data_IF_041875537708
#
_entry.id   IF_041875537708
#
_cell.length_a   1.000
_cell.length_b   1.000
_cell.length_c   1.000
_cell.angle_alpha   90.00
_cell.angle_beta   90.00
_cell.angle_gamma   90.00
#
_symmetry.space_group_name_H-M   'P 1'
#
loop_
_entity.id
_entity.type
_entity.pdbx_description
1 polymer ?
#
# COMPACT_ATOMS: atom_id res chain seq x y z
N UNK A 1 -4.42 -12.92 18.79
CA UNK A 1 -4.99 -12.59 17.71
C UNK A 1 -4.40 -11.36 17.30
N UNK A 2 -3.97 -10.62 18.31
CA UNK A 2 -3.25 -8.87 17.85
C UNK A 2 -1.54 -9.20 17.53
N UNK A 3 -1.45 -10.41 17.53
CA UNK A 3 0.28 -10.33 17.86
C UNK A 3 0.29 -10.77 16.24
N UNK A 4 -0.04 -10.95 14.97
CA UNK A 4 -0.22 -10.90 13.85
C UNK A 4 -0.57 -9.87 12.96
N UNK A 5 -0.71 -8.51 13.89
CA UNK A 5 -0.52 -7.54 12.97
C UNK A 5 0.75 -6.62 13.24
N UNK A 6 0.98 -6.81 11.78
CA UNK A 6 2.72 -6.52 11.19
C UNK A 6 2.36 -5.23 10.60
N UNK A 7 2.34 -3.87 11.69
CA UNK A 7 2.83 -2.52 11.33
C UNK A 7 3.17 -2.61 10.03
N UNK A 8 3.42 -2.60 8.15
CA UNK A 8 4.14 -2.60 7.66
C UNK A 8 5.01 -3.95 7.23
N UNK A 9 5.18 -4.26 6.08
CA UNK A 9 5.39 -5.65 5.98
C UNK A 9 7.03 -4.79 5.33
N UNK A 10 7.82 -3.80 5.60
CA UNK A 10 8.77 -3.24 5.69
C UNK A 10 10.13 -4.19 5.90
N UNK A 11 10.84 -4.27 4.73
CA UNK A 11 12.10 -5.22 5.14
C UNK A 11 13.09 -4.35 4.82
N UNK A 12 13.79 -4.52 6.07
CA UNK A 12 15.00 -3.18 5.89
C UNK A 12 16.31 -3.61 5.08
N UNK A 13 16.48 -3.13 4.35
CA UNK A 13 17.79 -3.19 3.14
C UNK A 13 18.44 -1.97 3.14
N UNK A 14 19.62 -2.37 2.27
CA UNK A 14 20.79 -0.94 2.10
C UNK A 14 20.71 -1.20 0.56
N UNK A 15 19.92 -1.76 -0.14
CA UNK A 15 20.09 -1.63 -1.96
C UNK A 15 19.71 0.04 -2.20
N UNK A 16 19.93 -0.20 -3.88
CA UNK A 16 19.80 1.10 -4.43
C UNK A 16 18.24 1.10 -4.10
N UNK A 17 17.43 0.22 -4.35
CA UNK A 17 15.83 0.88 -4.60
C UNK A 17 15.53 1.07 -3.20
N UNK A 18 15.77 0.77 -2.23
CA UNK A 18 15.75 1.15 -0.71
C UNK A 18 16.24 2.48 -0.13
N UNK A 19 17.42 2.86 -1.14
CA UNK A 19 18.25 4.16 -0.74
C UNK A 19 17.38 5.56 -1.51
N UNK A 20 16.24 5.27 -2.33
CA UNK A 20 15.88 6.04 -3.16
C UNK A 20 14.58 6.88 -2.62
N UNK A 21 14.77 7.87 -2.56
CA UNK A 21 13.69 9.06 -2.37
C UNK A 21 11.60 8.57 -2.31
N UNK A 22 11.59 8.58 -0.92
CA UNK A 22 10.07 8.10 -1.22
C UNK A 22 9.13 9.40 -2.04
N UNK A 23 9.32 10.50 -2.56
CA UNK A 23 8.60 10.45 -3.46
C UNK A 23 8.47 10.16 -4.98
N UNK A 24 10.02 9.44 -4.98
CA UNK A 24 10.31 8.88 -6.60
C UNK A 24 9.83 7.81 -6.68
N UNK A 25 9.74 7.13 -5.84
CA UNK A 25 8.91 5.62 -5.22
C UNK A 25 7.99 5.76 -5.49
N UNK A 26 6.88 6.93 -4.66
CA UNK A 26 5.56 6.74 -5.21
C UNK A 26 4.97 7.55 -6.25
N UNK A 27 5.90 7.72 -7.19
CA UNK A 27 5.72 8.16 -8.56
C UNK A 27 6.18 6.97 -9.52
N UNK A 28 7.22 6.73 -8.81
CA UNK A 28 7.62 5.46 -9.77
C UNK A 28 5.98 4.48 -9.90
N UNK A 29 5.45 4.23 -8.63
CA UNK A 29 4.45 3.53 -8.53
C UNK A 29 3.57 3.65 -9.30
N UNK A 30 2.91 5.41 -9.11
CA UNK A 30 1.72 6.09 -10.51
C UNK A 30 2.09 5.28 -11.81
N UNK A 31 3.54 5.77 -12.03
CA UNK A 31 3.84 5.50 -13.51
C UNK A 31 3.97 4.59 -13.76
N UNK A 32 3.98 3.60 -13.25
CA UNK A 32 3.80 1.67 -13.11
C UNK A 32 2.15 1.62 -13.38
N UNK A 33 1.28 1.43 -12.21
CA UNK A 33 0.03 1.59 -12.51
C UNK A 33 -0.32 2.44 -14.05
N UNK A 34 0.23 3.74 -14.47
CA UNK A 34 -0.36 4.44 -15.54
C UNK A 34 0.44 2.85 -16.98
N UNK A 35 1.42 2.76 -16.90
CA UNK A 35 2.09 1.93 -17.68
C UNK A 35 0.65 0.51 -17.92
N UNK A 36 0.83 0.24 -17.00
CA UNK A 36 0.06 -1.29 -16.99
C UNK A 36 -0.89 -1.36 -17.57
N UNK A 37 -1.98 -0.15 -17.32
CA UNK A 37 -3.63 0.70 -17.79
C UNK A 37 -3.60 0.90 -19.09
N UNK A 38 -2.14 1.15 -19.79
CA UNK A 38 -1.88 1.55 -21.27
C UNK A 38 -1.61 0.37 -22.17
N UNK A 39 -1.00 -0.64 -21.01
CA UNK A 39 -0.82 -2.23 -21.59
C UNK A 39 -1.85 -2.61 -22.04
N UNK A 40 -1.98 -3.45 -23.92
CA UNK A 40 -2.90 -3.98 -24.44
C UNK A 40 -2.87 -4.91 -25.28
N UNK A 41 -1.20 -5.28 -25.41
CA UNK A 41 -0.55 -6.45 -25.79
C UNK A 41 -0.35 -7.81 -25.32
N UNK A 42 0.31 -8.91 -25.27
CA UNK A 42 1.37 -9.69 -24.69
C UNK A 42 2.67 -9.09 -24.40
N UNK A 43 2.99 -8.41 -25.31
CA UNK A 43 4.77 -7.96 -25.51
C UNK A 43 4.64 -7.08 -24.32
N UNK A 44 3.56 -6.02 -24.11
CA UNK A 44 3.40 -5.05 -23.29
C UNK A 44 3.40 -5.74 -21.63
N UNK A 45 2.86 -6.47 -21.67
CA UNK A 45 2.96 -7.35 -20.39
C UNK A 45 3.94 -7.62 -20.18
N UNK A 46 4.24 -8.48 -20.59
CA UNK A 46 5.77 -9.57 -20.58
C UNK A 46 6.83 -8.04 -20.21
N UNK A 47 7.06 -7.28 -20.87
CA UNK A 47 7.99 -6.21 -20.74
C UNK A 47 7.95 -5.20 -19.44
N UNK A 48 6.44 -5.40 -18.62
CA UNK A 48 6.11 -4.70 -17.55
C UNK A 48 6.47 -5.86 -16.44
N UNK A 49 6.09 -7.20 -16.65
CA UNK A 49 6.42 -7.99 -15.87
C UNK A 49 8.37 -7.90 -15.44
N UNK A 50 8.95 -8.11 -16.77
CA UNK A 50 10.34 -8.06 -16.81
C UNK A 50 10.73 -6.84 -16.07
N UNK A 51 10.56 -5.48 -16.35
CA UNK A 51 10.74 -4.60 -15.62
C UNK A 51 10.43 -4.79 -14.26
N UNK A 52 9.24 -5.26 -13.35
CA UNK A 52 8.81 -5.96 -12.05
C UNK A 52 10.06 -6.61 -11.33
N UNK A 53 9.94 -7.92 -12.36
CA UNK A 53 11.31 -8.27 -11.94
C UNK A 53 13.01 -8.19 -11.86
N UNK A 54 12.79 -7.04 -12.65
CA UNK A 54 14.45 -6.95 -12.11
C UNK A 54 14.32 -5.51 -11.41
N UNK A 55 13.16 -4.75 -11.03
CA UNK A 55 13.15 -3.96 -9.68
C UNK A 55 13.38 -4.83 -8.64
N UNK A 56 12.41 -6.14 -8.69
CA UNK A 56 12.39 -7.23 -7.68
C UNK A 56 13.61 -7.43 -7.26
N UNK A 57 14.63 -7.99 -7.97
CA UNK A 57 15.54 -8.47 -7.70
C UNK A 57 16.86 -7.58 -7.48
N UNK A 58 16.86 -5.92 -8.13
CA UNK A 58 17.88 -4.75 -7.66
C UNK A 58 17.22 -5.09 -5.79
N UNK A 59 16.16 -5.52 -5.65
CA UNK A 59 15.34 -4.79 -3.75
C UNK A 59 15.95 -6.12 -3.13
N UNK A 60 16.89 -7.23 -3.72
CA UNK A 60 17.03 -8.01 -3.21
C UNK A 60 15.46 -8.91 -2.51
N UNK A 61 14.59 -8.63 -3.18
CA UNK A 61 13.40 -9.50 -2.56
C UNK A 61 13.07 -10.82 -3.31
N UNK A 62 12.65 -11.78 -2.48
CA UNK A 62 12.01 -12.90 -3.25
C UNK A 62 11.27 -13.25 -3.51
N UNK A 63 10.87 -13.82 -5.31
CA UNK A 63 9.67 -13.69 -5.53
C UNK A 63 8.85 -14.47 -4.69
N UNK A 64 9.20 -15.14 -4.46
CA UNK A 64 8.03 -16.38 -3.62
C UNK A 64 7.61 -15.01 -2.71
N UNK A 65 8.18 -14.42 -1.87
CA UNK A 65 7.77 -13.42 -0.86
C UNK A 65 6.35 -12.62 -2.04
N UNK A 66 6.83 -11.83 -3.11
CA UNK A 66 5.82 -11.67 -3.36
C UNK A 66 4.48 -12.22 -4.03
N UNK A 67 4.92 -13.14 -3.95
CA UNK A 67 3.93 -14.26 -4.81
C UNK A 67 2.95 -14.78 -3.22
N UNK A 68 3.93 -14.82 -2.52
CA UNK A 68 2.72 -15.25 -0.95
C UNK A 68 1.61 -14.16 -0.88
N UNK A 69 1.78 -12.62 -0.89
CA UNK A 69 1.07 -11.63 -1.12
C UNK A 69 -0.06 -11.50 -2.05
N UNK A 70 0.14 -12.42 -2.60
CA UNK A 70 -0.73 -12.80 -3.70
C UNK A 70 -2.05 -13.76 -2.73
N UNK A 71 -1.51 -14.39 -1.97
CA UNK A 71 -2.45 -15.85 -1.17
C UNK A 71 -4.14 -14.99 -0.93
N UNK A 72 -3.87 -13.80 0.13
CA UNK A 72 -5.69 -13.43 0.25
C UNK A 72 -6.43 -13.07 -0.94
N UNK A 73 -5.76 -12.50 -2.26
CA UNK A 73 -6.86 -11.64 -3.53
C UNK A 73 -6.58 -13.18 -4.17
N UNK A 74 -5.97 -14.27 -3.88
CA UNK A 74 -6.51 -15.37 -5.03
C UNK A 74 -8.10 -15.67 -5.96
N UNK A 75 -8.75 -15.31 -4.59
CA UNK A 75 -10.32 -15.48 -4.20
C UNK A 75 -10.85 -14.74 -5.35
N UNK A 76 -10.49 -13.04 -5.37
CA UNK A 76 -10.73 -11.72 -6.60
C UNK A 76 -10.32 -12.18 -7.77
N UNK A 77 -8.83 -12.63 -7.91
CA UNK A 77 -8.18 -13.23 -8.92
C UNK A 77 -9.31 -13.80 -9.97
N UNK A 78 -9.52 -15.47 -9.40
CA UNK A 78 -10.05 -16.32 -9.95
C UNK A 78 -11.45 -15.82 -10.20
N UNK A 79 -12.07 -15.22 -8.92
CA UNK A 79 -13.37 -14.87 -9.60
C UNK A 79 -13.66 -13.48 -10.71
N UNK A 80 -12.52 -12.71 -10.80
CA UNK A 80 -12.49 -11.36 -11.87
C UNK A 80 -12.32 -12.22 -13.50
N UNK A 81 -11.29 -13.48 -13.61
CA UNK A 81 -10.95 -14.40 -14.49
C UNK A 81 -12.13 -14.89 -15.02
N UNK A 82 -13.15 -15.68 -14.49
CA UNK A 82 -14.54 -16.43 -14.50
C UNK A 82 -15.21 -15.35 -15.31
N UNK A 83 -15.69 -13.98 -14.38
CA UNK A 83 -16.61 -13.03 -14.36
C UNK A 83 -16.18 -12.79 -16.67
N UNK A 84 -14.82 -12.07 -16.47
CA UNK A 84 -14.15 -11.73 -17.88
C UNK A 84 -13.91 -13.03 -18.93
N UNK A 85 -14.55 -14.34 -18.47
CA UNK A 85 -14.41 -14.95 -19.36
C UNK A 85 -15.63 -15.55 -19.64
N UNK A 86 -16.97 -15.32 -19.30
CA UNK A 86 -17.79 -15.14 -19.86
C UNK A 86 -18.38 -13.97 -20.42
N UNK A 87 -17.98 -12.54 -20.14
CA UNK A 87 -18.49 -11.28 -20.99
C UNK A 87 -17.71 -11.22 -21.66
N UNK A 88 -16.71 -12.27 -22.54
CA UNK A 88 -16.49 -12.06 -24.06
C UNK A 88 -17.26 -11.35 -24.89
N UNK A 89 -17.28 -10.19 -25.97
CA UNK A 89 -17.84 -10.63 -27.13
C UNK A 89 -17.06 -10.87 -28.06
N UNK A 90 -18.19 -11.69 -29.10
CA UNK A 90 -17.78 -12.30 -30.27
C UNK A 90 -18.17 -13.34 -30.81
N UNK A 91 -17.72 -14.38 -31.54
CA UNK A 91 -18.11 -15.73 -31.96
C UNK A 91 -17.80 -16.66 -31.05
N UNK A 92 -18.98 -17.37 -30.55
CA UNK A 92 -19.00 -18.64 -28.91
C UNK A 92 -18.50 -19.60 -29.78
N UNK A 93 -16.54 -19.93 -29.23
CA UNK A 93 -15.94 -21.21 -29.36
C UNK A 93 -16.62 -22.10 -28.81
N UNK A 94 -17.51 -22.43 -27.80
CA UNK A 94 -18.58 -23.17 -26.52
C UNK A 94 -19.41 -22.40 -26.13
N UNK A 95 -20.75 -22.66 -26.56
CA UNK A 95 -22.24 -22.55 -25.84
C UNK A 95 -22.29 -23.57 -25.14
N UNK A 96 -22.68 -23.28 -23.53
CA UNK A 96 -23.10 -24.01 -23.34
C UNK A 96 -24.61 -22.76 -22.47
N UNK A 97 -25.68 -23.73 -23.21
CA UNK A 97 -26.73 -22.75 -22.39
C UNK A 97 -26.89 -21.44 -22.21
N UNK A 98 -26.41 -20.98 -21.41
CA UNK A 98 -26.14 -19.55 -20.81
C UNK A 98 -24.99 -19.37 -20.96
N UNK A 99 -23.77 -19.73 -21.01
CA UNK A 99 -22.53 -19.54 -20.71
C UNK A 99 -21.95 -19.28 -22.13
N UNK A 100 -21.45 -17.99 -22.47
CA UNK A 100 -21.25 -18.35 -24.41
C UNK A 100 -19.06 -17.79 -23.65
N UNK A 101 -18.66 -19.25 -24.03
CA UNK A 101 -16.79 -18.66 -23.89
C UNK A 101 -16.48 -18.06 -25.13
N UNK A 102 -15.83 -17.08 -25.63
CA UNK A 102 -15.25 -16.48 -26.98
C UNK A 102 -13.85 -16.50 -26.65
N UNK A 103 -13.61 -16.55 -28.18
CA UNK A 103 -12.14 -16.44 -28.05
C UNK A 103 -11.43 -14.80 -27.28
N UNK A 104 -12.12 -13.84 -27.41
CA UNK A 104 -11.73 -12.52 -26.78
C UNK A 104 -11.89 -12.71 -25.17
N UNK A 105 -12.85 -13.37 -24.93
CA UNK A 105 -13.41 -13.41 -23.37
C UNK A 105 -12.32 -13.84 -22.27
N UNK A 106 -11.62 -15.13 -23.54
CA UNK A 106 -10.14 -15.87 -23.29
C UNK A 106 -8.98 -14.37 -22.91
N UNK A 107 -9.29 -14.04 -23.75
CA UNK A 107 -7.86 -13.31 -23.54
C UNK A 107 -7.88 -12.15 -22.81
N UNK A 108 -9.02 -11.10 -23.02
CA UNK A 108 -9.41 -10.70 -21.71
C UNK A 108 -9.47 -11.20 -20.19
N UNK A 109 -10.16 -12.26 -20.05
CA UNK A 109 -9.86 -13.10 -18.49
C UNK A 109 -8.12 -13.27 -18.43
N UNK A 110 -7.18 -13.63 -19.18
CA UNK A 110 -5.95 -13.47 -18.93
C UNK A 110 -5.41 -12.65 -18.74
N UNK A 111 -5.30 -11.18 -19.16
CA UNK A 111 -4.83 -10.13 -19.31
C UNK A 111 -5.46 -9.12 -17.80
N UNK A 112 -6.68 -9.35 -17.47
CA UNK A 112 -7.14 -9.14 -16.10
C UNK A 112 -5.82 -9.36 -15.30
N UNK A 113 -6.15 -10.83 -15.04
CA UNK A 113 -5.72 -11.65 -14.56
C UNK A 113 -3.79 -11.18 -13.93
N UNK A 114 -3.29 -11.18 -15.26
CA UNK A 114 -1.91 -10.60 -14.76
C UNK A 114 -2.16 -9.76 -14.62
N UNK A 115 -2.73 -7.97 -15.33
CA UNK A 115 -3.18 -6.72 -14.85
C UNK A 115 -2.99 -6.66 -13.48
N UNK A 116 -3.72 -7.49 -12.52
CA UNK A 116 -4.07 -7.10 -11.26
C UNK A 116 -2.84 -8.03 -10.43
N UNK A 117 -2.03 -8.77 -10.94
CA UNK A 117 -1.30 -9.56 -10.26
C UNK A 117 -0.09 -8.72 -10.68
N UNK A 118 0.33 -8.12 -11.38
CA UNK A 118 0.99 -7.00 -11.67
C UNK A 118 0.86 -6.01 -10.52
N UNK A 119 -0.24 -4.90 -10.62
CA UNK A 119 -0.45 -4.39 -9.53
C UNK A 119 -0.39 -4.42 -8.83
N UNK A 120 -0.84 -5.67 -8.22
CA UNK A 120 -0.14 -5.82 -6.74
C UNK A 120 1.45 -6.23 -6.37
N UNK A 121 1.67 -6.87 -7.24
CA UNK A 121 3.23 -6.86 -7.16
C UNK A 121 3.67 -5.95 -6.60
N UNK A 122 3.61 -4.89 -7.59
CA UNK A 122 4.32 -3.52 -8.00
C UNK A 122 3.77 -2.76 -6.33
N UNK A 123 2.91 -2.69 -5.80
CA UNK A 123 2.19 -2.15 -4.57
C UNK A 123 2.88 -2.47 -3.77
N UNK A 124 3.04 -4.03 -3.55
CA UNK A 124 4.26 -4.95 -2.14
C UNK A 124 5.26 -4.65 -2.58
N UNK A 125 6.01 -4.21 -3.56
CA UNK A 125 7.26 -3.57 -3.74
C UNK A 125 7.77 -2.36 -3.35
N UNK A 126 6.51 -1.95 -3.42
CA UNK A 126 7.10 -0.24 -2.64
C UNK A 126 6.70 -0.47 -1.51
N UNK A 127 5.88 -1.48 -0.87
CA UNK A 127 5.57 -1.25 0.53
C UNK A 127 7.10 -2.12 1.39
N UNK A 128 7.47 -3.13 1.21
CA UNK A 128 8.74 -3.44 1.27
C UNK A 128 9.66 -3.00 1.33
N UNK A 129 10.18 -2.37 0.26
CA UNK A 129 10.88 -0.91 0.60
C UNK A 129 10.97 0.31 1.06
N UNK A 130 10.16 0.51 1.07
CA UNK A 130 9.62 2.01 2.07
C UNK A 130 9.09 1.37 3.50
N UNK A 131 9.68 2.11 4.48
CA UNK A 131 8.86 2.04 5.62
C UNK A 131 7.47 3.56 5.86
N UNK A 132 6.39 2.96 6.72
CA UNK A 132 5.56 3.63 6.49
C UNK A 132 5.44 5.23 6.96
N UNK A 133 6.52 5.60 7.85
CA UNK A 133 7.11 6.83 8.26
C UNK A 133 7.96 7.50 7.12
N UNK A 134 8.53 7.08 6.25
CA UNK A 134 9.10 7.62 4.95
C UNK A 134 8.08 7.59 3.75
N UNK A 135 6.94 6.68 3.77
CA UNK A 135 5.98 6.90 2.90
C UNK A 135 5.30 8.39 3.54
N UNK A 136 4.85 8.41 4.51
CA UNK A 136 4.07 9.70 5.10
C UNK A 136 4.93 11.06 5.03
N UNK A 137 6.63 11.11 4.92
CA UNK A 137 7.42 12.25 4.69
C UNK A 137 7.19 12.62 3.27
N UNK A 138 7.12 11.20 2.46
CA UNK A 138 7.13 11.14 0.86
C UNK A 138 5.89 11.96 0.43
N UNK A 139 4.93 11.62 0.77
CA UNK A 139 3.41 12.00 0.42
C UNK A 139 3.14 13.85 1.26
N UNK A 140 3.96 13.89 2.25
CA UNK A 140 3.76 15.36 2.91
C UNK A 140 4.40 16.32 1.82
N UNK A 141 5.81 16.13 0.99
CA UNK A 141 6.70 16.49 0.51
C UNK A 141 5.66 16.43 -1.38
N UNK A 142 5.07 15.46 -1.91
CA UNK A 142 4.28 15.44 -2.71
C UNK A 142 3.08 16.44 -2.76
N UNK A 143 2.37 16.32 -1.45
CA UNK A 143 1.34 17.48 -1.50
C UNK A 143 1.28 18.72 -0.91
N UNK A 144 3.22 19.32 -0.89
CA UNK A 144 3.45 20.33 -0.88
C UNK A 144 2.76 21.67 -1.26
N UNK A 145 2.47 21.33 -2.71
CA UNK A 145 1.87 22.48 -3.38
C UNK A 145 0.38 22.70 -3.13
N UNK A 146 -0.23 21.75 -2.20
CA UNK A 146 -2.31 21.99 -1.90
C UNK A 146 -1.63 22.90 -1.19
N UNK A 147 -0.55 23.16 -0.20
CA UNK A 147 -0.64 24.26 1.09
C UNK A 147 -1.08 26.35 0.12
N UNK A 148 -1.08 25.56 -1.42
CA UNK A 148 -1.59 27.02 -2.23
C UNK A 148 -3.00 26.89 -2.20
N UNK A 149 -3.61 25.89 -1.49
CA UNK A 149 -5.12 25.71 -1.83
C UNK A 149 -5.55 26.17 -0.14
N UNK A 150 -4.45 26.49 0.73
CA UNK A 150 -4.94 26.06 2.13
C UNK A 150 -5.38 25.04 3.03
N UNK A 151 -4.41 24.19 1.99
CA UNK A 151 -4.48 22.71 2.48
C UNK A 151 -3.72 22.42 3.87
N UNK A 152 -4.13 22.18 4.79
CA UNK A 152 -3.04 21.94 6.34
C UNK A 152 -2.42 20.36 6.08
N UNK A 153 -1.02 20.31 5.28
CA UNK A 153 -0.33 19.14 4.78
C UNK A 153 0.47 18.44 5.79
N UNK A 154 1.41 19.68 6.77
CA UNK A 154 2.43 19.27 7.78
C UNK A 154 1.73 18.79 8.51
N UNK A 155 0.64 19.43 8.79
CA UNK A 155 -0.06 19.28 10.08
C UNK A 155 -0.55 17.66 10.41
N UNK A 156 -1.19 17.62 8.95
CA UNK A 156 -1.73 16.01 8.72
C UNK A 156 -0.95 14.92 8.35
N UNK A 157 0.27 15.48 8.26
CA UNK A 157 1.81 14.52 8.20
C UNK A 157 2.12 14.44 9.72
N UNK A 158 2.07 15.64 10.66
CA UNK A 158 2.48 15.04 11.52
C UNK A 158 1.67 14.12 12.19
N UNK A 159 0.30 14.72 12.50
CA UNK A 159 -0.92 13.35 12.66
C UNK A 159 -0.51 11.60 12.28
N UNK A 160 -0.09 11.99 11.01
CA UNK A 160 0.10 10.66 10.69
C UNK A 160 1.64 10.22 11.50
N UNK A 161 2.41 11.00 11.47
CA UNK A 161 3.70 10.76 11.93
C UNK A 161 3.44 10.30 13.57
N UNK A 162 2.34 10.92 14.35
CA UNK A 162 2.06 10.74 15.78
C UNK A 162 1.64 9.18 15.57
N UNK A 163 0.63 9.42 14.93
CA UNK A 163 -0.01 7.98 14.90
C UNK A 163 0.78 6.64 15.00
N UNK A 164 1.23 6.72 13.44
CA UNK A 164 2.13 5.54 13.59
C UNK A 164 3.24 5.33 14.44
N UNK A 165 3.45 5.88 15.52
CA UNK A 165 4.35 5.95 16.43
C UNK A 165 3.61 5.58 17.46
N UNK A 166 2.82 5.78 18.01
CA UNK A 166 1.79 5.46 19.02
C UNK A 166 0.71 3.74 18.82
N UNK A 167 0.69 3.16 17.62
CA UNK A 167 -0.04 2.08 17.34
C UNK A 167 0.63 1.01 17.77
N UNK A 168 2.00 0.68 17.89
CA UNK A 168 2.66 -0.26 18.36
C UNK A 168 2.46 0.03 20.19
N UNK A 169 2.08 0.87 20.51
CA UNK A 169 2.09 0.93 22.05
C UNK A 169 0.73 0.76 22.16
N UNK A 170 -0.37 1.15 21.62
CA UNK A 170 -2.01 1.11 21.50
C UNK A 170 -2.17 -0.64 21.47
N UNK A 171 -1.02 -1.23 20.51
CA UNK A 171 -1.37 -2.58 20.68
C UNK A 171 -0.95 -3.51 21.93
N UNK A 172 0.36 -2.92 22.50
CA UNK A 172 0.64 -3.42 23.74
C UNK A 172 -0.26 -3.34 25.14
N UNK A 173 -0.68 -1.97 24.86
CA UNK A 173 -1.77 -1.79 25.84
C UNK A 173 -3.10 -2.13 25.28
N UNK A 174 -3.34 -2.72 24.54
CA UNK A 174 -4.57 -3.55 24.22
C UNK A 174 -4.85 -4.85 24.72
N UNK A 175 -3.25 -5.25 24.89
CA UNK A 175 -3.13 -6.80 24.98
C UNK A 175 -3.42 -7.14 26.55
N UNK A 176 -2.80 -5.71 26.95
CA UNK A 176 -2.73 -5.81 28.71
C UNK A 176 -4.19 -5.46 29.68
N UNK A 177 -5.03 -4.63 28.49
CA UNK A 177 -6.40 -4.65 28.90
C UNK A 177 -7.08 -6.00 28.57
N UNK A 178 -6.69 -6.71 27.87
CA UNK A 178 -7.53 -7.49 27.10
C UNK A 178 -7.39 -8.99 28.18
N UNK A 179 -5.66 -9.13 28.69
CA UNK A 179 -5.09 -10.12 29.38
C UNK A 179 -6.24 -9.59 30.72
N UNK A 180 -6.29 -8.30 31.05
CA UNK A 180 -6.68 -7.96 32.74
C UNK A 180 -8.44 -8.33 33.12
N UNK A 181 -8.68 -8.10 31.08
CA UNK A 181 -10.25 -8.49 31.65
C UNK A 181 -10.58 -9.87 31.24
N UNK A 182 -9.63 -10.60 30.77
CA UNK A 182 -9.84 -11.98 30.59
C UNK A 182 -9.59 -12.96 32.17
N UNK A 183 -8.80 -12.13 32.84
CA UNK A 183 -8.65 -12.66 34.48
C UNK A 183 -9.92 -11.96 34.95
N UNK A 184 -10.95 -10.87 34.76
CA UNK A 184 -12.16 -10.66 35.49
C UNK A 184 -13.47 -11.76 34.45
N UNK A 185 -13.03 -12.61 33.99
CA UNK A 185 -13.58 -13.35 33.40
C UNK A 185 -14.71 -12.82 31.66
N UNK A 186 -14.08 -11.77 31.31
CA UNK A 186 -14.90 -11.32 30.31
C UNK A 186 -14.43 -12.87 29.21
N UNK A 187 -15.02 -13.16 28.20
CA UNK A 187 -14.68 -13.86 27.02
C UNK A 187 -14.88 -13.21 26.38
N UNK A 188 -14.03 -13.31 25.07
CA UNK A 188 -14.14 -12.37 23.40
C UNK A 188 -14.23 -12.96 22.30
N UNK A 189 -14.28 -14.81 23.18
CA UNK A 189 -13.82 -15.11 21.72
C UNK A 189 -15.29 -16.51 21.78
N UNK A 190 -16.10 -16.23 22.68
CA UNK A 190 -17.67 -17.14 22.81
C UNK A 190 -18.46 -16.25 22.64
N UNK A 191 -19.77 -16.71 22.15
CA UNK A 191 -21.07 -16.13 22.60
C UNK A 191 -21.64 -15.35 20.99
N UNK A 192 -22.78 -15.03 20.86
CA UNK A 192 -23.61 -14.33 19.74
C UNK A 192 -22.46 -13.10 19.48
N UNK A 193 -22.77 -12.66 18.48
CA UNK A 193 -22.09 -11.56 17.63
C UNK A 193 -22.51 -10.18 18.55
N UNK A 194 -23.66 -10.15 19.77
CA UNK A 194 -24.16 -9.06 20.09
C UNK A 194 -23.09 -9.38 21.46
N UNK A 195 -23.09 -10.82 21.79
CA UNK A 195 -22.59 -10.62 23.37
C UNK A 195 -20.99 -10.29 23.48
N UNK A 196 -20.14 -10.77 21.80
CA UNK A 196 -18.82 -10.52 21.33
C UNK A 196 -18.67 -9.21 21.75
N UNK A 197 -19.50 -8.23 20.63
CA UNK A 197 -19.45 -6.60 20.64
C UNK A 197 -19.80 -6.13 21.99
N UNK A 198 -20.34 -6.26 23.06
CA UNK A 198 -20.40 -5.61 24.48
C UNK A 198 -19.54 -6.16 25.13
N UNK A 199 -19.04 -7.53 24.64
CA UNK A 199 -17.48 -7.97 25.30
C UNK A 199 -16.31 -6.89 25.08
N UNK A 200 -16.72 -6.44 24.34
CA UNK A 200 -15.10 -4.89 23.85
C UNK A 200 -15.75 -3.71 24.57
N UNK A 201 -16.69 -3.46 25.18
CA UNK A 201 -16.99 -1.85 25.62
C UNK A 201 -16.22 -1.95 26.46
N UNK A 202 -16.01 -3.06 27.53
CA UNK A 202 -14.88 -2.62 28.51
C UNK A 202 -12.68 -2.64 28.33
N UNK A 203 -12.99 -2.86 27.26
CA UNK A 203 -11.67 -3.09 26.66
C UNK A 203 -11.76 -1.39 25.72
N UNK A 204 -12.80 -1.13 25.09
CA UNK A 204 -12.39 -0.03 24.53
C UNK A 204 -12.48 1.55 25.31
N UNK A 205 -13.27 1.31 26.65
CA UNK A 205 -13.13 2.58 27.55
C UNK A 205 -11.88 2.44 28.10
N UNK A 206 -11.99 2.22 28.67
CA UNK A 206 -10.09 1.78 28.91
C UNK A 206 -8.90 2.32 28.02
N UNK A 207 -9.02 2.22 27.03
CA UNK A 207 -8.30 2.26 25.63
C UNK A 207 -8.15 3.70 25.45
N UNK A 208 -9.41 4.14 25.07
CA UNK A 208 -9.70 5.62 24.85
C UNK A 208 -9.34 7.01 26.31
N UNK A 209 -9.24 6.29 27.27
CA UNK A 209 -8.65 7.04 28.58
C UNK A 209 -7.49 7.11 28.35
N UNK A 210 -6.22 5.79 28.40
CA UNK A 210 -5.19 6.23 28.09
C UNK A 210 -4.93 6.92 26.60
N UNK A 211 -5.50 6.66 25.55
CA UNK A 211 -5.21 7.47 24.43
C UNK A 211 -5.53 8.85 24.55
N UNK A 212 -6.42 9.69 25.59
CA UNK A 212 -6.76 10.92 25.77
C UNK A 212 -5.24 11.39 26.82
N UNK A 213 -5.34 10.40 27.88
CA UNK A 213 -3.97 11.27 28.41
C UNK A 213 -3.16 10.87 27.52
N UNK A 214 -2.40 10.26 26.89
CA UNK A 214 -1.47 10.40 26.30
C UNK A 214 -1.24 11.57 25.17
N UNK A 215 -2.10 11.70 24.77
CA UNK A 215 -2.70 12.97 23.91
C UNK A 215 -2.38 14.68 24.29
N UNK A 216 -2.65 14.45 25.80
CA UNK A 216 -2.50 15.42 26.67
C UNK A 216 -1.24 15.66 27.26
N UNK A 217 -0.52 14.44 27.97
CA UNK A 217 1.00 14.48 27.79
C UNK A 217 1.98 14.88 26.64
N UNK A 218 1.63 14.48 26.11
CA UNK A 218 2.08 14.86 24.25
C UNK A 218 1.82 16.46 23.79
N UNK A 219 0.32 17.03 24.05
CA UNK A 219 0.26 18.45 23.57
C UNK A 219 1.51 18.79 24.97
N UNK A 220 1.35 18.97 26.39
CA UNK A 220 1.88 19.57 27.38
C UNK A 220 3.11 19.64 26.48
N UNK A 221 4.24 18.57 26.59
CA UNK A 221 5.52 18.16 26.56
C UNK A 221 5.45 19.13 25.43
N UNK A 222 4.68 19.39 23.77
CA UNK A 222 5.03 19.57 22.46
C UNK A 222 5.16 21.58 23.34
N UNK A 223 4.14 22.13 23.55
CA UNK A 223 4.05 23.26 24.38
C UNK A 223 4.95 23.62 25.48
N UNK A 224 5.66 22.53 26.20
CA UNK A 224 7.19 22.94 26.84
C UNK A 224 8.32 23.29 25.77
N UNK A 225 8.13 22.85 25.15
CA UNK A 225 9.49 22.57 23.99
C UNK A 225 9.23 23.88 22.61
N UNK A 226 8.22 24.63 23.04
CA UNK A 226 7.69 25.87 22.50
C UNK A 226 7.08 25.48 20.79
N UNK A 227 6.91 24.74 20.59
CA UNK A 227 5.82 23.83 19.17
C UNK A 227 4.74 25.15 19.05
N UNK A 228 5.08 25.75 17.81
CA UNK A 228 4.14 26.50 17.29
C UNK A 228 3.49 25.65 15.85
N UNK A 229 2.50 25.64 15.65
CA UNK A 229 1.86 25.60 14.78
C UNK A 229 1.79 26.22 13.11
N UNK A 230 2.53 26.02 11.78
CA UNK A 230 2.53 27.29 11.12
C UNK A 230 3.67 27.29 10.21
N UNK A 231 3.89 28.71 9.85
CA UNK A 231 5.49 28.75 8.74
C UNK A 231 6.77 29.25 9.54
N UNK A 232 7.75 28.58 8.91
CA UNK A 232 9.16 28.16 9.67
C UNK A 232 9.87 27.21 10.18
N UNK A 233 9.15 25.84 10.27
CA UNK A 233 9.10 25.01 10.88
C UNK A 233 10.02 24.15 10.03
N UNK A 234 11.45 24.06 10.37
CA UNK A 234 12.75 22.93 10.01
C UNK A 234 12.64 21.76 10.48
N UNK A 235 12.48 20.89 9.14
CA UNK A 235 13.13 19.43 9.55
C UNK A 235 14.33 18.71 9.90
N UNK A 236 14.51 18.09 11.35
CA UNK A 236 16.14 17.58 11.38
C UNK A 236 16.01 16.29 10.25
N UNK A 237 15.48 15.78 9.78
CA UNK A 237 15.67 14.66 8.36
C UNK A 237 14.93 15.67 7.28
N UNK A 238 15.93 15.87 6.30
CA UNK A 238 15.32 16.36 5.18
C UNK A 238 15.73 15.09 4.03
N UNK A 239 14.60 15.10 3.20
CA UNK A 239 14.68 14.44 2.25
C UNK A 239 15.73 15.20 0.81
N UNK A 240 16.54 14.92 0.44
CA UNK A 240 17.11 15.33 -0.72
C UNK A 240 17.02 14.51 -2.02
N UNK A 241 17.12 15.02 -3.56
CA UNK A 241 16.81 14.45 -4.39
C UNK A 241 18.12 13.75 -4.56
N UNK A 242 18.68 12.91 -4.79
CA UNK A 242 19.79 12.58 -5.80
C UNK A 242 19.90 11.93 -7.11
N UNK A 243 21.18 11.77 -7.81
CA UNK A 243 20.98 11.75 -9.19
C UNK A 243 20.43 10.61 -9.51
N UNK A 244 20.47 9.47 -8.50
CA UNK A 244 19.99 7.91 -8.32
C UNK A 244 18.23 7.99 -8.74
N UNK A 245 18.05 9.37 -7.78
CA UNK A 245 16.35 9.17 -8.53
C UNK A 245 15.83 9.75 -9.56
N UNK A 246 16.57 10.67 -10.31
CA UNK A 246 16.48 11.64 -11.62
C UNK A 246 16.56 10.65 -12.21
N UNK A 247 17.40 9.42 -12.65
CA UNK A 247 17.77 8.43 -13.31
C UNK A 247 16.73 7.09 -13.17
N UNK A 248 16.16 6.76 -11.76
CA UNK A 248 14.98 6.22 -11.99
C UNK A 248 13.70 6.84 -12.39
N UNK A 249 13.22 8.18 -12.32
CA UNK A 249 12.36 8.94 -13.06
C UNK A 249 12.37 9.43 -14.33
N UNK A 250 13.90 9.15 -15.11
CA UNK A 250 13.99 8.78 -16.23
C UNK A 250 13.65 7.65 -16.94
N UNK A 251 14.03 6.43 -16.03
CA UNK A 251 13.60 5.10 -16.18
C UNK A 251 12.31 4.94 -16.40
N UNK A 252 11.70 5.49 -15.70
CA UNK A 252 9.56 5.66 -15.56
C UNK A 252 8.93 6.12 -16.93
N UNK A 253 9.62 7.18 -17.38
CA UNK A 253 9.57 7.68 -18.25
C UNK A 253 9.52 7.10 -19.72
N UNK A 254 10.60 6.30 -19.73
CA UNK A 254 10.84 5.22 -20.74
C UNK A 254 10.18 4.54 -20.63
N UNK A 255 9.73 3.64 -19.68
CA UNK A 255 9.15 2.88 -19.75
C UNK A 255 7.65 2.74 -20.33
N UNK A 256 7.26 4.07 -19.68
CA UNK A 256 5.70 4.42 -20.46
C UNK A 256 5.77 4.95 -21.90
N UNK A 257 6.58 5.53 -21.93
CA UNK A 257 7.07 5.88 -23.50
C UNK A 257 7.46 4.52 -24.53
N UNK A 258 7.77 3.00 -23.90
CA UNK A 258 7.63 1.91 -24.69
C UNK A 258 6.51 1.03 -24.62
N UNK A 259 6.02 1.25 -23.71
CA UNK A 259 4.51 0.71 -23.61
C UNK A 259 3.38 1.62 -24.43
N UNK A 260 3.75 2.83 -24.59
CA UNK A 260 2.89 3.76 -25.63
C UNK A 260 2.96 3.54 -26.92
N UNK A 261 4.64 3.22 -27.46
CA UNK A 261 4.96 3.16 -28.51
C UNK A 261 4.68 1.76 -28.74
N UNK A 262 4.55 0.21 -28.20
CA UNK A 262 4.29 -0.93 -28.01
C UNK A 262 2.50 -0.84 -28.36
N UNK A 263 1.53 0.06 -27.77
CA UNK A 263 0.75 -0.04 -27.74
C UNK A 263 0.07 0.75 -29.49
N UNK A 264 0.79 1.57 -30.02
CA UNK A 264 0.66 2.40 -31.01
C UNK A 264 0.82 1.46 -32.40
N UNK A 265 1.69 0.65 -32.58
CA UNK A 265 2.15 -0.63 -33.44
C UNK A 265 1.40 -1.89 -33.28
N UNK A 266 0.87 -1.84 -32.19
CA UNK A 266 -0.13 -2.82 -31.91
C UNK A 266 0.16 -4.46 -31.16
N UNK A 267 1.26 -4.32 -30.84
CA UNK A 267 2.23 -5.23 -30.38
C UNK A 267 2.10 -5.45 -28.75
#
# INVERSE_FOLDING_TARGET
MLKDITLGQYFPGSTIIHRLDPRTKLIGLVCYIVALFLAKSYVSYALMALVLITLSALAHIRPKTLLSGLKPLIFIVIFTGIINLFYGTGEPLVQFWIFKITANGIRNAVFMVLRIMLLVCGTFLLTYTTSPLQLTDGLEKLFSPLKAIRFPVPELAMMMSIALRFIPTLIEETDKIMSAQKARGASFDTGKLKERAKALVPLLVPLFVSAFRRADELATAMECRCYHAGEGRTRMKELHFAARDAVALVFCALVIAAVSVLRHYGL
#
